data_IF_826273788492
#
_entry.id   IF_826273788492
#
_cell.length_a   1.000
_cell.length_b   1.000
_cell.length_c   1.000
_cell.angle_alpha   90.00
_cell.angle_beta   90.00
_cell.angle_gamma   90.00
#
_symmetry.space_group_name_H-M   'P 1'
#
loop_
_entity.id
_entity.type
_entity.pdbx_description
1 polymer ?
#
# COMPACT_ATOMS: atom_id res chain seq x y z
N UNK A 1 -11.10 7.79 3.33
CA UNK A 1 -11.82 6.83 2.53
C UNK A 1 -13.21 6.57 2.50
N UNK A 2 -14.01 6.77 1.05
CA UNK A 2 -15.74 6.53 1.15
C UNK A 2 -15.16 4.96 0.61
N UNK A 3 -16.87 4.41 1.31
CA UNK A 3 -17.06 2.93 1.00
C UNK A 3 -18.35 2.67 0.13
N UNK A 4 -18.74 1.90 -0.46
CA UNK A 4 -19.85 1.50 -0.91
C UNK A 4 -20.23 0.32 -1.20
N UNK A 5 -21.40 -0.39 -0.92
CA UNK A 5 -21.84 -1.94 -1.32
C UNK A 5 -22.10 -1.74 -2.71
N UNK A 6 -21.75 -2.13 -3.52
CA UNK A 6 -22.19 -2.71 -4.96
C UNK A 6 -23.20 -3.70 -4.70
N UNK A 7 -24.64 -3.05 -5.21
CA UNK A 7 -26.02 -4.15 -5.07
C UNK A 7 -26.33 -4.07 -6.42
N UNK A 8 -27.29 -5.06 -6.81
CA UNK A 8 -27.84 -5.60 -7.88
C UNK A 8 -29.44 -5.24 -7.73
N UNK A 9 -29.63 -4.49 -8.91
CA UNK A 9 -31.28 -3.99 -8.77
C UNK A 9 -32.15 -5.04 -9.12
N UNK A 10 -32.13 -5.60 -10.08
CA UNK A 10 -32.11 -7.05 -9.94
C UNK A 10 -32.80 -8.48 -9.07
N UNK A 11 -31.64 -8.46 -7.95
CA UNK A 11 -31.69 -9.12 -6.96
C UNK A 11 -32.31 -8.87 -5.51
N UNK A 12 -33.52 -9.56 -5.39
CA UNK A 12 -34.11 -8.95 -4.19
C UNK A 12 -33.66 -9.41 -2.64
N UNK A 13 -32.61 -10.11 -2.66
CA UNK A 13 -31.84 -10.58 -1.46
C UNK A 13 -31.33 -9.49 -1.21
N UNK A 14 -31.49 -7.87 -1.48
CA UNK A 14 -30.16 -6.51 -1.43
C UNK A 14 -28.74 -6.92 -0.39
N UNK A 15 -28.41 -8.52 -0.97
CA UNK A 15 -27.05 -8.52 -0.80
C UNK A 15 -25.74 -7.55 -1.57
N UNK A 16 -24.90 -7.53 -0.99
CA UNK A 16 -23.80 -6.54 -1.93
C UNK A 16 -23.01 -7.51 -2.37
N UNK A 17 -22.56 -7.44 -3.85
CA UNK A 17 -21.77 -8.52 -4.71
C UNK A 17 -20.83 -7.76 -4.71
N UNK A 18 -20.32 -7.07 -4.24
CA UNK A 18 -18.26 -6.45 -3.84
C UNK A 18 -19.04 -5.10 -3.19
N UNK A 19 -17.79 -4.65 -2.91
CA UNK A 19 -17.75 -3.47 -2.02
C UNK A 19 -16.32 -2.65 -3.03
N UNK A 20 -16.99 -1.08 -2.78
CA UNK A 20 -15.85 -0.23 -3.84
C UNK A 20 -15.29 0.78 -2.51
N UNK A 21 -13.85 0.92 -2.50
CA UNK A 21 -13.61 1.15 -1.35
C UNK A 21 -12.74 2.87 -1.77
N UNK A 22 -13.04 4.34 -2.65
CA UNK A 22 -12.52 5.26 -2.61
C UNK A 22 -11.66 6.30 -1.50
N UNK A 23 -10.52 6.21 -2.19
CA UNK A 23 -9.27 6.99 -1.68
C UNK A 23 -9.16 8.25 -2.70
N UNK A 24 -10.55 9.26 -2.12
CA UNK A 24 -10.17 10.90 -3.03
C UNK A 24 -8.52 11.24 -3.15
N UNK A 25 -8.37 11.63 -2.30
CA UNK A 25 -7.22 11.93 -2.32
C UNK A 25 -6.09 11.76 -3.28
N UNK A 26 -5.90 10.34 -3.22
CA UNK A 26 -4.91 9.20 -3.73
C UNK A 26 -5.81 9.60 -5.28
N UNK A 27 -6.78 9.50 -5.48
CA UNK A 27 -7.38 9.28 -6.99
C UNK A 27 -7.40 7.78 -7.21
N UNK A 28 -7.39 6.64 -6.03
CA UNK A 28 -7.57 5.22 -6.48
C UNK A 28 -8.76 4.80 -5.78
N UNK A 29 -9.13 3.50 -6.25
CA UNK A 29 -10.01 2.37 -6.35
C UNK A 29 -10.03 1.26 -5.80
N UNK A 30 -10.31 0.45 -4.89
CA UNK A 30 -10.08 -0.74 -4.63
C UNK A 30 -11.58 -1.90 -4.22
N UNK A 31 -11.51 -2.55 -5.30
CA UNK A 31 -12.89 -3.64 -4.91
C UNK A 31 -12.94 -4.53 -4.17
N UNK A 32 -13.49 -4.72 -3.27
CA UNK A 32 -13.06 -6.40 -2.77
C UNK A 32 -14.24 -7.25 -2.63
N UNK A 33 -14.48 -8.64 -2.65
CA UNK A 33 -15.48 -9.38 -2.69
C UNK A 33 -15.74 -9.83 -1.31
N UNK A 34 -17.15 -10.51 -1.12
CA UNK A 34 -17.38 -10.95 -0.26
C UNK A 34 -16.84 -13.03 0.02
N UNK A 35 -16.76 -13.58 1.24
CA UNK A 35 -16.34 -14.62 0.83
C UNK A 35 -17.04 -15.48 -0.20
N UNK A 36 -18.59 -15.58 0.54
CA UNK A 36 -19.54 -15.98 -0.71
C UNK A 36 -19.84 -15.62 -1.66
N UNK A 37 -19.27 -14.66 -2.16
CA UNK A 37 -19.40 -14.16 -3.71
C UNK A 37 -19.64 -15.19 -4.66
N UNK A 38 -21.06 -15.12 -5.38
CA UNK A 38 -21.32 -16.02 -6.51
C UNK A 38 -20.81 -15.49 -7.70
N UNK A 39 -19.64 -16.01 -8.78
CA UNK A 39 -19.57 -15.54 -9.91
C UNK A 39 -20.50 -15.24 -11.07
N UNK A 40 -21.77 -15.98 -10.53
CA UNK A 40 -22.57 -15.36 -11.57
C UNK A 40 -23.63 -14.43 -11.34
N UNK A 41 -23.57 -13.66 -10.12
CA UNK A 41 -24.22 -12.39 -9.67
C UNK A 41 -23.26 -11.70 -9.40
N UNK A 42 -21.77 -11.70 -9.55
CA UNK A 42 -20.50 -10.67 -9.65
C UNK A 42 -20.23 -10.12 -10.93
N UNK A 43 -20.55 -8.76 -11.55
CA UNK A 43 -20.10 -8.30 -12.37
C UNK A 43 -18.92 -8.64 -13.42
N UNK A 44 -19.64 -8.93 -14.84
CA UNK A 44 -18.50 -10.00 -15.21
C UNK A 44 -16.97 -9.71 -15.66
N UNK A 45 -16.77 -8.33 -15.48
CA UNK A 45 -15.11 -8.00 -15.12
C UNK A 45 -14.43 -8.73 -13.60
N UNK A 46 -15.17 -8.58 -12.90
CA UNK A 46 -15.08 -8.85 -10.95
C UNK A 46 -14.96 -10.57 -11.27
N UNK A 47 -16.06 -11.06 -11.88
CA UNK A 47 -16.55 -12.80 -11.86
C UNK A 47 -14.62 -13.49 -11.65
N UNK A 48 -14.43 -12.75 -13.31
CA UNK A 48 -12.91 -13.34 -13.83
C UNK A 48 -11.88 -13.61 -12.74
N UNK A 49 -11.99 -12.57 -11.34
CA UNK A 49 -10.89 -12.72 -10.70
C UNK A 49 -11.22 -13.44 -9.18
N UNK A 50 -12.93 -13.54 -8.83
CA UNK A 50 -13.68 -14.69 -8.31
C UNK A 50 -12.90 -15.85 -8.68
N UNK A 51 -13.13 -16.47 -9.72
CA UNK A 51 -13.06 -17.66 -10.50
C UNK A 51 -11.28 -18.32 -10.19
N UNK A 52 -10.45 -17.00 -9.68
CA UNK A 52 -8.76 -17.33 -9.48
C UNK A 52 -8.59 -17.30 -8.24
N UNK A 53 -9.87 -17.36 -7.39
CA UNK A 53 -9.98 -17.35 -6.30
C UNK A 53 -9.30 -15.86 -5.66
N UNK A 54 -9.33 -14.86 -6.34
CA UNK A 54 -8.62 -13.83 -5.59
C UNK A 54 -10.03 -12.65 -5.71
N UNK A 55 -10.02 -12.40 -4.02
CA UNK A 55 -11.29 -11.63 -3.41
C UNK A 55 -11.04 -9.87 -2.83
N UNK A 56 -9.29 -9.59 -3.41
CA UNK A 56 -9.22 -8.30 -3.42
C UNK A 56 -9.02 -7.99 -4.85
N UNK A 57 -9.65 -6.97 -5.19
CA UNK A 57 -9.13 -6.28 -7.09
C UNK A 57 -8.21 -5.04 -7.21
N UNK A 58 -6.85 -5.07 -7.91
CA UNK A 58 -5.93 -4.47 -7.39
C UNK A 58 -6.75 -2.52 -8.33
N UNK A 59 -5.75 -1.61 -7.35
CA UNK A 59 -6.30 -0.34 -8.38
C UNK A 59 -6.19 -0.30 -9.61
N UNK A 60 -5.79 -0.93 -10.50
CA UNK A 60 -5.98 -0.45 -12.06
C UNK A 60 -7.05 -1.21 -12.29
N UNK A 61 -7.62 -2.66 -11.79
CA UNK A 61 -8.83 -3.22 -12.68
C UNK A 61 -10.25 -2.48 -11.64
N UNK A 62 -9.82 -2.07 -10.29
CA UNK A 62 -10.88 -1.56 -10.02
C UNK A 62 -11.71 0.03 -10.17
N UNK A 63 -10.39 0.87 -11.18
CA UNK A 63 -10.47 1.83 -12.05
C UNK A 63 -11.15 1.30 -12.82
N UNK A 64 -11.14 0.31 -13.99
CA UNK A 64 -11.44 -0.22 -15.07
C UNK A 64 -12.73 -0.49 -14.86
N UNK A 65 -12.97 -0.80 -13.95
CA UNK A 65 -14.33 -1.04 -13.67
C UNK A 65 -15.24 0.37 -13.22
N UNK A 66 -14.77 1.51 -12.81
CA UNK A 66 -15.34 2.58 -12.50
C UNK A 66 -15.82 3.09 -13.81
N UNK A 67 -14.30 2.96 -14.59
CA UNK A 67 -14.25 4.16 -15.64
C UNK A 67 -15.60 3.42 -16.74
N UNK A 68 -16.11 2.67 -16.44
CA UNK A 68 -16.92 1.91 -17.37
C UNK A 68 -18.37 2.43 -16.97
N UNK A 69 -18.48 3.19 -15.80
CA UNK A 69 -19.74 3.73 -15.15
C UNK A 69 -19.92 5.30 -15.32
N UNK A 70 -18.50 5.75 -15.48
CA UNK A 70 -18.58 7.44 -15.93
C UNK A 70 -18.51 7.39 -17.29
N UNK A 71 -18.85 8.89 -17.49
CA UNK A 71 -18.67 9.46 -19.12
C UNK A 71 -16.72 9.81 -19.05
N UNK A 72 -16.58 9.06 -20.31
CA UNK A 72 -15.23 8.28 -20.92
C UNK A 72 -14.56 10.22 -20.89
N UNK A 73 -13.45 9.96 -20.63
CA UNK A 73 -12.49 11.17 -20.57
C UNK A 73 -12.24 11.69 -22.07
N UNK A 74 -12.57 11.09 -23.09
CA UNK A 74 -12.19 11.23 -24.53
C UNK A 74 -13.51 11.72 -25.18
N UNK A 75 -14.21 12.15 -24.09
CA UNK A 75 -15.58 12.03 -25.25
C UNK A 75 -15.80 13.95 -25.89
N UNK A 76 -16.23 13.78 -26.79
CA UNK A 76 -15.88 15.03 -27.75
C UNK A 76 -16.84 16.08 -26.88
N UNK A 77 -18.07 15.82 -26.31
CA UNK A 77 -18.87 16.91 -25.36
C UNK A 77 -18.56 17.43 -23.82
N UNK A 78 -17.41 16.31 -23.71
CA UNK A 78 -17.03 16.11 -22.14
C UNK A 78 -16.85 17.67 -21.14
N UNK A 79 -16.24 18.76 -22.15
CA UNK A 79 -16.20 20.19 -21.34
C UNK A 79 -18.01 20.78 -20.85
N UNK A 80 -18.71 20.41 -21.87
CA UNK A 80 -20.15 20.57 -21.39
C UNK A 80 -20.83 19.86 -20.62
N UNK A 81 -20.97 18.62 -20.63
CA UNK A 81 -21.16 17.35 -19.30
C UNK A 81 -20.73 18.56 -18.21
N UNK A 82 -19.45 18.35 -17.86
CA UNK A 82 -18.76 18.90 -16.38
C UNK A 82 -19.36 20.05 -16.31
N UNK A 83 -19.43 21.43 -17.32
CA UNK A 83 -20.23 22.22 -16.84
C UNK A 83 -22.14 22.57 -16.26
N UNK A 84 -22.16 21.84 -17.01
CA UNK A 84 -23.92 21.57 -16.94
C UNK A 84 -24.09 20.89 -15.44
N UNK A 85 -22.70 20.37 -15.14
CA UNK A 85 -22.89 19.51 -13.63
C UNK A 85 -22.03 20.11 -12.67
N UNK A 86 -21.28 21.36 -13.28
CA UNK A 86 -20.80 22.24 -11.95
C UNK A 86 -19.39 21.68 -11.81
N UNK A 87 -18.81 20.63 -12.69
CA UNK A 87 -17.18 19.99 -12.39
C UNK A 87 -16.94 20.77 -13.33
N UNK A 88 -15.38 21.89 -12.43
CA UNK A 88 -14.46 22.35 -13.40
C UNK A 88 -12.98 21.24 -13.60
N UNK A 89 -13.19 20.43 -13.61
CA UNK A 89 -12.14 19.31 -14.09
C UNK A 89 -13.09 17.61 -14.04
N UNK A 90 -12.37 16.72 -14.79
CA UNK A 90 -12.75 15.31 -15.09
C UNK A 90 -12.21 14.97 -13.66
N UNK A 91 -13.40 14.11 -12.43
CA UNK A 91 -12.95 13.57 -11.59
C UNK A 91 -14.14 12.68 -11.64
N UNK A 92 -13.28 10.95 -11.53
CA UNK A 92 -13.43 10.07 -11.59
C UNK A 92 -14.81 9.49 -10.46
N UNK A 93 -14.03 10.14 -9.20
CA UNK A 93 -15.11 9.88 -8.09
C UNK A 93 -16.21 11.07 -8.21
N UNK A 94 -16.46 11.82 -8.49
CA UNK A 94 -17.58 12.75 -8.46
C UNK A 94 -18.47 12.56 -9.57
N UNK A 95 -17.96 12.00 -10.98
CA UNK A 95 -18.72 11.50 -11.61
C UNK A 95 -19.82 10.35 -11.13
N UNK A 96 -18.80 9.13 -10.22
CA UNK A 96 -19.38 7.99 -10.26
C UNK A 96 -20.22 8.30 -9.35
N UNK A 97 -19.98 9.04 -8.48
CA UNK A 97 -21.02 9.53 -7.10
C UNK A 97 -22.37 10.57 -7.41
N UNK A 98 -21.97 11.14 -8.70
CA UNK A 98 -23.58 11.34 -9.71
C UNK A 98 -24.41 10.67 -9.51
N UNK A 99 -24.24 9.37 -10.36
CA UNK A 99 -25.26 8.60 -10.84
C UNK A 99 -25.08 7.20 -9.90
N UNK A 100 -24.46 7.73 -8.99
CA UNK A 100 -24.73 6.38 -7.74
C UNK A 100 -24.17 5.04 -8.64
N UNK A 101 -22.97 5.35 -9.26
CA UNK A 101 -22.48 4.22 -10.11
C UNK A 101 -23.33 3.33 -11.09
N UNK A 102 -24.60 3.68 -11.36
CA UNK A 102 -25.25 3.40 -12.45
C UNK A 102 -24.94 3.36 -13.93
N UNK A 103 -25.06 2.88 -14.89
CA UNK A 103 -24.86 2.78 -16.28
C UNK A 103 -26.10 2.15 -16.91
N UNK A 104 -25.49 2.30 -18.15
CA UNK A 104 -26.56 1.50 -19.15
C UNK A 104 -26.49 -0.02 -19.47
N UNK A 105 -25.09 -0.35 -19.07
CA UNK A 105 -24.65 -2.19 -19.65
C UNK A 105 -25.30 -3.15 -18.02
N UNK A 106 -25.58 -2.53 -17.21
CA UNK A 106 -26.11 -3.67 -15.90
C UNK A 106 -27.06 -3.09 -15.60
N UNK A 107 -27.38 -3.75 -14.28
CA UNK A 107 -27.99 -3.23 -13.07
C UNK A 107 -27.42 -2.74 -11.43
N UNK A 108 -26.39 -2.40 -11.87
CA UNK A 108 -25.46 -2.73 -10.57
C UNK A 108 -25.46 -1.23 -10.41
N UNK A 109 -25.41 -1.17 -8.65
CA UNK A 109 -25.42 0.31 -8.41
C UNK A 109 -24.71 0.57 -7.47
N UNK A 110 -24.23 2.01 -6.79
CA UNK A 110 -23.70 1.92 -5.79
C UNK A 110 -24.54 2.83 -4.84
N UNK A 111 -24.53 1.75 -3.13
CA UNK A 111 -25.09 2.40 -1.80
C UNK A 111 -23.81 2.39 -0.72
N UNK A 112 -23.63 3.87 -0.57
CA UNK A 112 -22.72 4.53 0.61
C UNK A 112 -22.63 3.46 1.23
N UNK A 113 -22.02 3.44 2.67
CA UNK A 113 -22.18 2.60 3.83
C UNK A 113 -21.12 3.00 4.34
N UNK A 114 -21.07 3.34 5.93
CA UNK A 114 -20.63 3.26 6.81
C UNK A 114 -18.89 2.06 7.18
N UNK A 115 -18.08 2.79 7.79
CA UNK A 115 -17.11 1.32 8.22
C UNK A 115 -17.59 0.37 9.31
N UNK A 116 -18.46 0.81 9.68
CA UNK A 116 -19.28 -0.12 10.94
C UNK A 116 -19.83 -1.42 10.39
N UNK A 117 -20.50 -0.68 9.15
CA UNK A 117 -21.06 -1.94 8.11
C UNK A 117 -20.44 -2.81 7.27
N UNK A 118 -19.66 -2.43 7.43
CA UNK A 118 -18.39 -3.70 6.75
C UNK A 118 -17.99 -4.93 6.97
N UNK A 119 -18.54 -6.07 6.08
CA UNK A 119 -18.36 -7.65 6.31
C UNK A 119 -17.12 -8.33 7.55
N UNK A 120 -17.23 -8.89 8.52
CA UNK A 120 -16.21 -9.05 8.91
C UNK A 120 -14.97 -10.13 8.72
N UNK A 121 -14.95 -10.24 7.67
CA UNK A 121 -14.22 -11.16 6.90
C UNK A 121 -12.89 -10.17 5.95
N UNK A 122 -13.99 -8.62 5.58
CA UNK A 122 -12.83 -7.41 5.28
C UNK A 122 -11.75 -6.79 6.62
N UNK A 123 -12.44 -7.00 7.51
CA UNK A 123 -11.70 -6.16 9.02
C UNK A 123 -10.14 -7.54 8.69
N UNK A 124 -10.54 -8.88 8.88
CA UNK A 124 -9.60 -9.77 8.79
C UNK A 124 -8.27 -9.24 7.55
N UNK A 125 -9.28 -9.32 6.24
CA UNK A 125 -7.99 -9.09 5.80
C UNK A 125 -7.61 -7.83 5.52
N UNK A 126 -8.25 -6.51 6.24
CA UNK A 126 -7.52 -5.39 6.52
C UNK A 126 -6.22 -5.77 7.49
N UNK A 127 -6.14 -6.42 8.23
CA UNK A 127 -5.01 -6.69 9.16
C UNK A 127 -3.91 -7.55 8.77
N UNK A 128 -4.32 -8.01 7.39
CA UNK A 128 -3.12 -8.67 6.40
C UNK A 128 -2.64 -7.23 5.28
N UNK A 129 -3.07 -6.62 5.52
CA UNK A 129 -2.58 -5.10 4.45
C UNK A 129 -0.94 -5.11 5.04
N UNK A 130 -0.44 -4.14 3.68
CA UNK A 130 0.72 -3.78 4.27
C UNK A 130 0.92 -2.88 5.13
N UNK A 131 1.91 -2.62 6.57
CA UNK A 131 2.20 -1.38 7.06
C UNK A 131 3.21 -0.68 6.90
N UNK A 132 3.75 -1.32 6.44
CA UNK A 132 5.37 -0.95 6.45
C UNK A 132 6.50 -1.44 5.52
N UNK A 133 7.43 -1.05 4.51
CA UNK A 133 8.10 -2.51 3.86
C UNK A 133 9.47 -1.28 3.58
N UNK A 134 11.19 -2.34 4.33
CA UNK A 134 11.92 -1.73 3.80
C UNK A 134 13.03 -2.61 2.96
N UNK A 135 13.63 -1.58 2.08
CA UNK A 135 14.56 -2.72 0.98
C UNK A 135 15.71 -2.87 1.91
N UNK A 136 15.99 -3.73 1.75
CA UNK A 136 17.52 -4.61 2.66
C UNK A 136 18.82 -5.11 1.08
N UNK A 137 19.65 -5.14 1.27
CA UNK A 137 20.90 -5.44 0.03
C UNK A 137 20.25 -6.26 -0.30
N UNK A 138 20.69 -6.84 -1.57
CA UNK A 138 20.49 -7.93 -2.06
C UNK A 138 19.12 -8.39 -2.78
N UNK A 139 18.48 -7.02 -2.92
CA UNK A 139 17.02 -7.27 -3.38
C UNK A 139 16.03 -7.96 -2.18
N UNK A 140 16.69 -8.17 -1.45
CA UNK A 140 15.81 -8.40 -0.27
C UNK A 140 14.52 -7.17 0.20
N UNK A 141 13.38 -7.87 0.70
CA UNK A 141 12.26 -6.51 1.46
C UNK A 141 12.06 -7.36 2.49
N UNK A 142 12.29 -6.11 3.52
CA UNK A 142 11.26 -6.63 4.87
C UNK A 142 9.82 -5.92 4.99
N UNK A 143 8.86 -6.19 5.05
CA UNK A 143 7.68 -6.21 5.02
C UNK A 143 6.91 -6.51 5.88
N UNK A 144 6.31 -5.45 7.19
CA UNK A 144 5.59 -5.36 8.00
C UNK A 144 4.12 -5.26 7.88
N UNK A 145 3.04 -6.55 8.66
CA UNK A 145 1.96 -6.14 8.61
C UNK A 145 1.11 -5.85 9.40
N UNK A 146 -0.07 -5.28 9.13
CA UNK A 146 -1.03 -4.92 10.26
C UNK A 146 -1.31 -5.56 11.67
N UNK A 147 -1.21 -6.77 11.05
CA UNK A 147 -1.37 -7.95 12.38
C UNK A 147 -0.05 -7.70 13.21
N UNK A 148 0.82 -7.16 13.07
CA UNK A 148 2.15 -7.57 13.58
C UNK A 148 3.07 -8.62 12.77
N UNK A 149 2.75 -9.59 11.74
CA UNK A 149 3.82 -10.13 11.37
C UNK A 149 4.98 -9.83 10.13
N UNK A 150 5.99 -9.93 10.39
CA UNK A 150 6.90 -9.40 9.85
C UNK A 150 7.44 -10.73 8.78
N UNK A 151 7.94 -10.43 7.47
CA UNK A 151 8.01 -11.23 5.93
C UNK A 151 9.10 -10.83 5.45
N UNK A 152 10.34 -11.74 5.21
CA UNK A 152 11.35 -11.71 4.79
C UNK A 152 11.21 -12.03 3.14
N UNK A 153 11.31 -11.36 2.03
CA UNK A 153 11.04 -11.52 0.56
C UNK A 153 12.73 -11.28 -0.16
N UNK A 154 12.65 -12.13 -1.32
CA UNK A 154 13.10 -11.88 -2.12
C UNK A 154 13.03 -11.36 -3.40
N UNK A 155 13.32 -10.67 -4.25
CA UNK A 155 12.27 -9.78 -4.88
C UNK A 155 12.91 -10.14 -6.40
N UNK A 156 13.71 -10.96 -6.52
CA UNK A 156 13.96 -11.58 -8.04
C UNK A 156 13.11 -12.99 -7.73
N UNK A 157 13.21 -13.87 -6.83
CA UNK A 157 11.94 -15.28 -6.82
C UNK A 157 10.18 -14.15 -7.30
N UNK A 158 9.68 -13.43 -5.84
CA UNK A 158 8.39 -12.75 -5.90
C UNK A 158 8.12 -11.95 -7.53
N UNK A 159 9.36 -11.78 -8.15
CA UNK A 159 9.41 -10.88 -9.22
C UNK A 159 9.59 -12.08 -11.44
N UNK A 160 9.89 -12.91 -10.49
CA UNK A 160 10.38 -14.21 -11.34
C UNK A 160 9.88 -14.16 -12.51
N UNK A 161 8.75 -14.45 -12.38
CA UNK A 161 6.90 -14.39 -13.67
C UNK A 161 6.87 -12.91 -14.55
N UNK A 162 7.94 -11.81 -14.22
CA UNK A 162 7.10 -10.33 -14.06
C UNK A 162 8.50 -9.55 -14.36
N UNK A 163 8.46 -9.66 -16.17
CA UNK A 163 9.89 -8.49 -16.63
C UNK A 163 9.72 -6.94 -16.34
N UNK A 164 8.72 -7.13 -16.41
CA UNK A 164 8.50 -5.42 -16.01
C UNK A 164 9.35 -4.92 -14.46
N UNK A 165 9.91 -5.99 -13.42
CA UNK A 165 10.61 -5.36 -12.62
C UNK A 165 11.90 -5.58 -12.67
N UNK A 166 12.25 -6.01 -14.14
CA UNK A 166 14.16 -6.15 -14.41
C UNK A 166 14.53 -5.11 -13.97
N UNK A 167 13.91 -3.34 -14.72
CA UNK A 167 14.98 -2.16 -13.92
C UNK A 167 14.82 -1.86 -12.67
N UNK A 168 14.23 -2.70 -11.67
CA UNK A 168 13.86 -2.37 -10.38
C UNK A 168 15.04 -3.37 -9.93
N UNK A 169 15.18 -4.59 -10.35
CA UNK A 169 16.37 -5.51 -10.27
C UNK A 169 17.70 -4.95 -10.50
N UNK A 170 18.06 -4.29 -11.80
CA UNK A 170 19.22 -3.83 -12.10
C UNK A 170 19.72 -2.68 -11.74
N UNK A 171 18.69 -1.84 -10.89
CA UNK A 171 19.23 -0.30 -10.25
C UNK A 171 18.47 -0.43 -8.58
N UNK A 172 20.12 -0.17 -7.60
CA UNK A 172 19.54 0.00 -6.63
C UNK A 172 18.51 1.34 -6.07
N UNK A 173 18.88 2.22 -6.72
CA UNK A 173 18.06 3.40 -6.34
C UNK A 173 16.54 3.61 -6.42
N UNK A 174 16.00 2.83 -7.84
CA UNK A 174 15.01 2.60 -8.24
C UNK A 174 14.20 1.36 -7.48
N UNK A 175 15.28 0.19 -6.55
CA UNK A 175 14.82 -0.88 -5.99
C UNK A 175 14.29 -0.24 -4.93
N UNK A 176 15.41 0.65 -3.81
CA UNK A 176 15.49 1.69 -2.71
C UNK A 176 14.01 2.52 -2.82
N UNK A 177 13.66 2.84 -3.85
CA UNK A 177 12.04 3.50 -4.01
C UNK A 177 10.89 2.88 -3.90
N UNK A 178 11.03 1.78 -3.40
CA UNK A 178 9.90 0.95 -2.97
C UNK A 178 8.98 1.66 -1.87
N UNK A 179 7.70 1.52 -2.00
CA UNK A 179 6.66 2.51 -1.40
C UNK A 179 5.57 1.57 -0.95
N UNK A 180 4.98 2.10 -0.03
CA UNK A 180 3.70 0.79 0.93
C UNK A 180 2.65 1.91 -0.43
N UNK A 181 1.85 0.79 -1.19
CA UNK A 181 0.20 1.11 -1.74
C UNK A 181 -0.76 1.50 -1.17
N UNK A 182 -1.23 2.53 -1.29
CA UNK A 182 -2.31 3.41 -0.91
C UNK A 182 -3.39 2.48 0.21
N UNK A 183 -3.16 2.73 1.73
CA UNK A 183 -3.90 1.87 2.16
C UNK A 183 -3.29 0.70 2.39
N UNK A 184 -2.20 0.12 2.31
CA UNK A 184 -1.27 -1.28 2.50
C UNK A 184 -1.97 -2.40 1.39
N UNK A 185 -2.57 -1.84 0.51
CA UNK A 185 -2.78 -3.06 -0.87
C UNK A 185 -2.10 -3.65 -1.20
N UNK A 186 -0.54 -3.26 -0.94
CA UNK A 186 0.69 -4.08 -1.57
C UNK A 186 2.12 -3.15 -1.30
N UNK A 187 2.96 -3.38 -1.95
CA UNK A 187 3.83 -2.28 -2.27
C UNK A 187 3.75 -1.84 -3.83
N UNK A 188 4.69 -0.64 -3.90
CA UNK A 188 5.05 -0.38 -5.35
C UNK A 188 6.61 0.30 -6.09
N UNK A 189 6.80 0.61 -6.86
CA UNK A 189 7.13 1.07 -7.42
C UNK A 189 7.15 1.98 -8.89
N UNK A 190 6.60 3.28 -8.42
CA UNK A 190 6.33 3.92 -9.20
C UNK A 190 4.58 3.50 -8.94
N UNK A 191 3.77 3.98 -10.17
CA UNK A 191 2.59 3.61 -9.81
C UNK A 191 1.63 2.59 -10.62
N UNK A 192 2.35 2.20 -11.51
CA UNK A 192 1.86 1.16 -11.80
C UNK A 192 2.68 -0.29 -11.72
N UNK A 193 3.66 -0.35 -11.56
CA UNK A 193 4.62 -1.64 -10.89
C UNK A 193 4.54 -1.74 -9.55
N UNK A 194 3.30 -2.77 -9.14
CA UNK A 194 3.04 -3.54 -7.66
C UNK A 194 3.16 -4.90 -7.27
N UNK A 195 3.06 -4.94 -6.12
CA UNK A 195 3.26 -6.74 -5.72
C UNK A 195 1.86 -6.63 -4.74
N UNK A 196 1.07 -7.15 -5.08
CA UNK A 196 -0.39 -6.90 -4.24
C UNK A 196 0.03 -7.69 -2.58
N UNK A 197 -0.74 -7.46 -1.41
CA UNK A 197 -0.89 -7.49 -0.26
C UNK A 197 -1.01 -9.29 -0.06
N UNK A 198 -1.81 -9.58 -0.62
CA UNK A 198 -2.27 -11.21 -0.25
C UNK A 198 -0.69 -11.89 -0.82
N UNK A 199 -0.22 -11.60 -2.08
CA UNK A 199 0.80 -12.56 -2.77
C UNK A 199 2.19 -12.34 -1.59
N UNK A 200 2.13 -11.49 -0.70
CA UNK A 200 3.33 -10.93 -0.14
C UNK A 200 3.09 -11.59 1.10
N UNK A 201 1.78 -11.65 1.72
CA UNK A 201 1.04 -12.24 2.87
C UNK A 201 1.23 -13.18 2.73
N UNK A 202 0.71 -14.01 1.77
CA UNK A 202 0.88 -15.49 1.37
C UNK A 202 2.60 -16.15 1.40
N UNK A 203 3.49 -15.29 1.08
CA UNK A 203 4.97 -15.91 0.42
C UNK A 203 5.74 -15.54 1.21
N UNK A 204 7.05 -15.61 1.71
CA UNK A 204 8.36 -14.91 2.29
C UNK A 204 8.55 -15.69 3.53
N UNK A 205 9.75 -15.63 4.10
CA UNK A 205 10.36 -15.97 4.74
C UNK A 205 9.69 -14.94 6.53
N UNK A 206 8.64 -15.88 7.23
CA UNK A 206 8.47 -15.25 8.40
C UNK A 206 9.32 -14.83 9.32
N UNK A 207 9.76 -13.60 9.57
CA UNK A 207 10.61 -13.28 10.70
C UNK A 207 10.08 -12.99 12.89
N UNK A 208 10.73 -13.28 13.24
CA UNK A 208 10.59 -13.52 14.21
C UNK A 208 10.49 -12.05 15.37
N UNK A 209 10.20 -10.97 14.53
CA UNK A 209 10.46 -9.71 14.95
C UNK A 209 8.79 -8.74 14.92
N UNK A 210 8.47 -8.40 15.38
CA UNK A 210 7.26 -7.16 15.50
C UNK A 210 7.60 -6.29 15.45
N UNK A 211 6.74 -4.77 14.98
CA UNK A 211 6.79 -3.80 15.00
C UNK A 211 7.15 -3.08 16.13
N UNK A 212 6.20 -3.34 16.86
CA UNK A 212 6.50 -2.92 18.54
C UNK A 212 8.05 -3.55 18.50
N UNK A 213 8.29 -4.39 18.81
CA UNK A 213 9.55 -4.99 19.20
C UNK A 213 10.85 -4.03 18.40
N UNK A 214 10.87 -3.76 16.72
CA UNK A 214 11.08 -3.16 15.93
C UNK A 214 11.86 -1.55 16.72
N UNK A 215 10.15 -1.04 16.93
CA UNK A 215 10.13 0.14 17.74
C UNK A 215 11.02 0.62 19.11
N UNK A 216 10.82 -0.64 19.92
CA UNK A 216 11.69 -0.71 21.14
C UNK A 216 12.98 -1.09 20.98
N UNK A 217 14.01 -1.95 20.07
CA UNK A 217 15.23 -1.43 19.76
C UNK A 217 15.97 -0.45 18.94
N UNK A 218 14.50 0.13 18.33
CA UNK A 218 15.04 1.66 17.89
C UNK A 218 15.36 2.92 18.90
N UNK A 219 14.36 2.94 19.85
CA UNK A 219 14.09 3.65 20.99
C UNK A 219 15.43 3.38 22.15
N UNK A 220 15.84 2.12 21.86
CA UNK A 220 16.83 1.47 23.38
C UNK A 220 18.24 1.80 22.76
N UNK A 221 18.13 1.76 21.34
CA UNK A 221 19.69 1.16 20.70
C UNK A 221 20.31 2.13 19.27
N UNK A 222 19.31 2.85 18.93
CA UNK A 222 19.66 4.04 18.00
C UNK A 222 20.02 5.20 18.89
N UNK A 223 20.91 5.93 18.94
CA UNK A 223 20.96 7.14 19.49
C UNK A 223 21.27 7.96 18.53
N UNK A 224 21.38 9.62 18.74
CA UNK A 224 21.66 10.91 18.32
C UNK A 224 23.19 11.37 18.24
N UNK A 225 23.43 12.27 17.99
CA UNK A 225 25.39 12.63 18.09
C UNK A 225 24.91 13.36 19.63
N UNK A 226 24.18 13.87 20.30
CA UNK A 226 24.40 14.10 21.87
C UNK A 226 24.04 12.98 22.47
N UNK A 227 23.16 12.15 22.41
CA UNK A 227 23.22 10.71 23.06
C UNK A 227 24.91 9.83 22.95
N UNK A 228 25.27 10.05 22.14
CA UNK A 228 26.63 9.33 21.72
C UNK A 228 27.69 10.53 22.38
N UNK A 229 27.66 11.24 22.56
CA UNK A 229 28.77 12.74 23.19
C UNK A 229 28.55 12.52 24.13
N UNK A 230 27.24 12.05 25.34
CA UNK A 230 27.17 11.60 27.00
C UNK A 230 27.62 10.25 26.60
N UNK A 231 27.15 9.25 26.12
CA UNK A 231 27.97 7.95 26.02
C UNK A 231 29.57 7.71 26.21
N UNK A 232 29.95 8.76 25.40
CA UNK A 232 31.61 8.62 25.40
C UNK A 232 32.39 9.74 26.02
N UNK A 233 31.35 10.51 26.87
CA UNK A 233 32.03 11.34 27.48
C UNK A 233 32.90 12.75 27.08
N UNK A 234 32.04 13.30 25.96
CA UNK A 234 32.64 13.67 24.62
C UNK A 234 32.20 14.97 24.52
N UNK A 235 32.51 15.66 23.44
CA UNK A 235 31.85 16.72 22.88
C UNK A 235 30.94 16.50 21.32
N UNK A 236 29.80 17.17 21.28
CA UNK A 236 29.40 16.34 19.81
C UNK A 236 30.22 16.55 18.36
N UNK A 237 31.29 17.96 18.54
CA UNK A 237 32.33 18.06 17.31
C UNK A 237 33.05 16.52 17.24
N UNK A 238 33.55 16.32 18.90
CA UNK A 238 33.93 14.67 18.89
C UNK A 238 33.87 13.65 18.21
N UNK A 239 32.31 13.36 18.19
CA UNK A 239 31.52 12.54 17.87
C UNK A 239 31.59 12.57 16.30
N UNK A 240 31.52 14.00 15.24
CA UNK A 240 31.44 14.19 14.09
C UNK A 240 32.33 13.90 13.22
N UNK A 241 33.66 14.36 14.07
CA UNK A 241 34.92 13.81 13.90
C UNK A 241 35.02 12.51 13.61
N UNK A 242 34.95 11.60 14.30
CA UNK A 242 34.91 10.67 15.01
C UNK A 242 34.36 9.69 13.36
N UNK A 243 32.78 10.27 13.25
CA UNK A 243 32.02 10.09 11.80
C UNK A 243 32.89 10.30 11.07
N UNK A 244 33.84 11.28 10.74
CA UNK A 244 34.42 11.62 9.22
C UNK A 244 35.61 10.59 9.22
N UNK A 245 36.18 10.76 10.59
CA UNK A 245 37.81 9.48 9.83
C UNK A 245 36.91 8.17 9.89
N UNK A 246 35.71 7.89 9.93
CA UNK A 246 35.32 6.12 9.47
C UNK A 246 35.58 5.75 10.89
N UNK A 247 35.55 6.58 12.19
CA UNK A 247 35.60 5.14 13.49
C UNK A 247 34.80 5.19 14.23
N UNK A 248 33.18 5.98 13.80
CA UNK A 248 32.04 5.97 13.98
C UNK A 248 30.96 5.55 12.53
N UNK A 249 29.83 4.70 12.46
CA UNK A 249 29.70 4.40 11.26
C UNK A 249 28.09 4.93 11.34
N UNK A 250 27.38 5.87 11.09
CA UNK A 250 26.29 6.52 11.22
C UNK A 250 25.10 5.75 10.50
N UNK A 251 24.49 5.30 11.08
CA UNK A 251 23.25 4.25 10.26
C UNK A 251 22.22 5.14 9.25
N UNK A 252 22.32 6.33 9.87
CA UNK A 252 21.60 7.44 9.18
C UNK A 252 22.08 8.82 9.48
N UNK A 253 22.01 9.78 8.26
CA UNK A 253 22.62 10.83 7.88
C UNK A 253 21.74 11.92 7.62
N UNK A 254 21.42 12.98 8.20
CA UNK A 254 20.77 14.01 7.62
C UNK A 254 21.33 15.56 7.97
N UNK A 255 21.06 16.70 7.40
CA UNK A 255 21.48 18.21 7.49
C UNK A 255 21.91 18.54 8.60
N UNK A 256 21.06 18.29 9.55
CA UNK A 256 21.04 18.27 11.06
C UNK A 256 21.45 17.29 11.97
N UNK A 257 21.66 16.12 11.81
CA UNK A 257 21.74 14.82 13.11
C UNK A 257 22.10 14.02 12.16
N UNK A 258 22.93 12.60 13.01
CA UNK A 258 23.42 11.37 12.22
C UNK A 258 23.27 10.77 13.60
N UNK A 259 22.39 9.64 13.20
CA UNK A 259 22.06 8.28 13.94
C UNK A 259 23.03 7.40 13.92
N UNK A 260 23.53 6.95 14.97
CA UNK A 260 24.15 5.45 15.40
C UNK A 260 23.62 4.46 16.28
N UNK A 261 24.23 3.26 15.58
CA UNK A 261 24.04 2.03 17.01
C UNK A 261 24.34 2.16 18.21
N UNK A 262 23.74 2.28 19.52
CA UNK A 262 24.79 2.23 20.86
C UNK A 262 26.00 1.43 20.97
N UNK A 263 25.41 0.02 20.21
CA UNK A 263 26.54 -0.84 20.57
C UNK A 263 27.74 -0.21 19.68
N UNK A 264 27.84 0.31 19.02
CA UNK A 264 28.99 0.77 17.95
C UNK A 264 29.60 1.75 18.93
N UNK A 265 28.53 2.45 19.07
CA UNK A 265 29.07 4.07 20.39
C UNK A 265 29.72 3.28 21.59
N UNK A 266 29.40 2.14 22.03
CA UNK A 266 30.22 1.44 23.51
C UNK A 266 31.13 0.62 22.99
N UNK A 267 31.42 -0.13 22.02
CA UNK A 267 32.39 -0.43 21.53
C UNK A 267 33.50 0.41 21.21
N UNK A 268 33.64 2.11 20.84
CA UNK A 268 34.08 2.67 20.64
C UNK A 268 34.96 3.06 21.99
N UNK A 269 33.60 3.44 23.06
CA UNK A 269 34.30 3.81 24.65
C UNK A 269 35.31 2.76 25.67
N UNK A 270 35.18 1.65 24.74
CA UNK A 270 36.33 0.24 25.45
C UNK A 270 37.43 0.50 24.64
N UNK A 271 37.62 0.81 23.17
CA UNK A 271 39.13 0.99 22.76
C UNK A 271 39.72 2.37 23.33
#
# INVERSE_FOLDING_TARGET
MKIFAVRDEDNTTNKAVAYLFCYEKEKRFYIELPEEADPWETPLILSSFLKKGQKTINAYWSRIWVQQRIVPSDRQNLGMILRDNGLDFYDEYKLLTMTNGRCSQDSYYLEPISEKDIPKEFVKRNQQKVEDVIPLPENQLLVFFRDGCVKKHDLVQLASTDKRFAPVLQNENTFRAVNVETDGYGICWGENLCIECGKLYATGKKVPLSMEEFKCFVRERVVDSAEAAEELACSKQNVDDLAKRGKLHPIKEGAKYRLFLKSEVMQRKWK
#
